data_IF_891895141749
#
_entry.id   IF_891895141749
#
_cell.length_a   1.000
_cell.length_b   1.000
_cell.length_c   1.000
_cell.angle_alpha   90.00
_cell.angle_beta   90.00
_cell.angle_gamma   90.00
#
_symmetry.space_group_name_H-M   'P 1'
#
loop_
_entity.id
_entity.type
_entity.pdbx_description
1 polymer ?
#
# COMPACT_ATOMS: atom_id res chain seq x y z
N UNK A 1 -36.90 0.62 27.16
CA UNK A 1 -37.64 2.59 26.74
C UNK A 1 -38.69 2.18 26.86
N UNK A 2 -39.63 2.40 27.75
CA UNK A 2 -40.96 2.10 28.33
C UNK A 2 -41.68 3.04 27.45
N UNK A 3 -42.54 3.28 26.52
CA UNK A 3 -43.84 4.18 26.03
C UNK A 3 -44.57 4.49 26.42
N UNK A 4 -44.98 5.37 27.16
CA UNK A 4 -46.00 6.16 27.39
C UNK A 4 -46.79 6.36 26.66
N UNK A 5 -48.41 5.45 26.58
CA UNK A 5 -49.06 5.87 25.93
C UNK A 5 -50.10 7.52 26.77
N UNK A 6 -50.01 8.80 26.28
CA UNK A 6 -50.83 9.59 27.06
C UNK A 6 -52.13 9.59 26.36
N UNK A 7 -53.24 9.27 27.10
CA UNK A 7 -54.50 9.19 26.64
C UNK A 7 -55.19 11.27 26.95
N UNK A 8 -55.49 11.21 25.52
CA UNK A 8 -56.56 12.36 26.09
C UNK A 8 -57.50 12.09 25.10
N UNK A 9 -58.66 12.44 26.36
CA UNK A 9 -60.32 11.98 26.10
C UNK A 9 -60.58 13.07 26.00
N UNK A 10 -60.93 14.46 25.10
CA UNK A 10 -61.42 15.52 25.28
C UNK A 10 -62.99 15.55 24.76
N UNK A 11 -63.97 15.27 25.43
CA UNK A 11 -65.87 15.43 25.10
C UNK A 11 -65.89 16.81 25.07
N UNK A 12 -66.23 17.44 24.09
CA UNK A 12 -66.79 18.90 23.91
C UNK A 12 -67.50 19.28 23.21
N UNK A 13 -69.02 18.42 23.06
CA UNK A 13 -69.76 18.23 22.01
C UNK A 13 -70.61 19.98 22.24
N UNK A 14 -70.22 20.66 21.60
CA UNK A 14 -70.93 22.29 21.69
C UNK A 14 -71.84 21.96 20.38
N UNK A 15 -73.41 21.79 20.48
CA UNK A 15 -74.60 22.21 20.16
C UNK A 15 -74.28 23.90 19.28
N UNK A 16 -74.00 23.99 18.13
CA UNK A 16 -74.47 24.64 17.06
C UNK A 16 -75.87 25.12 16.54
N UNK A 17 -76.43 26.06 17.24
CA UNK A 17 -77.47 26.84 16.93
C UNK A 17 -77.52 26.65 15.30
N UNK A 18 -78.22 26.36 14.52
CA UNK A 18 -79.08 26.42 13.09
C UNK A 18 -79.62 28.02 13.04
N UNK A 19 -79.20 29.61 12.36
CA UNK A 19 -79.78 30.46 12.12
C UNK A 19 -80.01 30.56 10.63
N UNK A 20 -80.97 29.94 9.92
CA UNK A 20 -80.96 30.21 8.68
C UNK A 20 -80.88 31.59 8.45
N UNK A 21 -79.83 32.56 8.16
CA UNK A 21 -80.64 33.80 7.42
C UNK A 21 -79.98 33.86 6.51
N UNK A 22 -80.22 34.04 5.05
CA UNK A 22 -80.58 33.88 3.71
C UNK A 22 -80.09 35.35 3.03
N UNK A 23 -78.68 35.57 2.89
CA UNK A 23 -78.04 36.85 3.00
C UNK A 23 -77.09 36.67 1.55
N UNK A 24 -77.16 37.38 0.54
CA UNK A 24 -76.12 37.17 -0.68
C UNK A 24 -74.44 37.75 -0.08
N UNK A 25 -73.95 36.10 -0.19
CA UNK A 25 -72.25 36.52 -0.55
C UNK A 25 -71.88 35.11 -0.97
N UNK A 26 -71.74 34.71 -1.93
CA UNK A 26 -71.48 33.01 -2.31
C UNK A 26 -70.62 32.96 -2.99
N UNK A 27 -69.29 33.63 -3.75
CA UNK A 27 -68.53 33.79 -4.91
C UNK A 27 -67.31 33.41 -3.65
N UNK A 28 -66.97 33.74 -2.46
CA UNK A 28 -65.52 33.23 -1.77
C UNK A 28 -65.17 31.76 -0.75
N UNK A 29 -66.19 31.18 -1.03
CA UNK A 29 -65.76 30.19 0.35
C UNK A 29 -65.03 28.79 -0.72
N UNK A 30 -65.60 28.11 -2.25
CA UNK A 30 -65.21 27.54 -2.88
C UNK A 30 -63.75 27.38 -2.97
N UNK A 31 -62.93 28.46 -2.81
CA UNK A 31 -61.76 28.54 -3.55
C UNK A 31 -60.52 28.10 -2.41
N UNK A 32 -61.33 28.39 -0.77
CA UNK A 32 -60.95 28.56 0.13
C UNK A 32 -60.47 26.87 0.97
N UNK A 33 -61.69 25.99 0.57
CA UNK A 33 -61.78 24.88 0.36
C UNK A 33 -60.94 23.98 -0.50
N UNK A 34 -61.16 24.52 -1.99
CA UNK A 34 -59.97 23.60 -2.89
C UNK A 34 -58.57 24.02 -2.31
N UNK A 35 -58.36 25.12 -1.98
CA UNK A 35 -56.83 24.91 -1.47
C UNK A 35 -56.31 24.17 -0.21
N UNK A 36 -57.27 24.44 1.04
CA UNK A 36 -56.79 23.42 1.84
C UNK A 36 -57.01 22.13 1.29
N UNK A 37 -57.89 21.73 0.72
CA UNK A 37 -57.84 20.13 -0.41
C UNK A 37 -56.42 20.17 -0.49
N UNK A 38 -55.80 20.35 -1.55
CA UNK A 38 -54.89 20.20 -1.97
C UNK A 38 -53.56 20.05 -1.30
N UNK A 39 -53.50 20.86 -0.12
CA UNK A 39 -52.17 21.16 0.77
C UNK A 39 -52.43 19.58 1.48
N UNK A 40 -53.32 19.24 1.88
CA UNK A 40 -53.30 18.20 2.95
C UNK A 40 -53.20 16.74 2.30
N UNK A 41 -53.43 16.70 0.85
CA UNK A 41 -53.14 15.97 0.10
C UNK A 41 -51.61 15.31 -0.11
N UNK A 42 -51.17 16.42 -0.32
CA UNK A 42 -49.47 16.75 -0.83
C UNK A 42 -49.04 16.67 1.17
N UNK A 43 -49.33 16.86 1.60
CA UNK A 43 -48.72 16.59 3.02
C UNK A 43 -49.06 14.98 3.32
N UNK A 44 -49.90 14.41 3.05
CA UNK A 44 -50.01 12.98 3.18
C UNK A 44 -49.55 12.01 2.41
N UNK A 45 -49.08 12.21 1.08
CA UNK A 45 -48.09 11.88 0.39
C UNK A 45 -46.80 11.89 0.95
N UNK A 46 -46.42 13.17 1.39
CA UNK A 46 -44.87 13.37 1.71
C UNK A 46 -44.47 12.47 2.93
N UNK A 47 -45.79 12.79 3.95
CA UNK A 47 -46.13 11.78 5.13
C UNK A 47 -45.60 9.91 5.08
N UNK A 48 -46.25 9.63 4.19
CA UNK A 48 -45.88 8.45 3.60
C UNK A 48 -44.92 8.01 2.91
N UNK A 49 -43.73 8.91 2.13
CA UNK A 49 -42.78 8.47 1.79
C UNK A 49 -41.41 8.90 2.78
N UNK A 50 -41.58 9.99 3.94
CA UNK A 50 -41.07 9.88 5.15
C UNK A 50 -41.42 8.48 5.94
N UNK A 51 -42.06 7.96 6.29
CA UNK A 51 -42.43 6.50 7.42
C UNK A 51 -42.15 5.79 6.43
N UNK A 52 -41.79 5.60 4.81
CA UNK A 52 -41.32 4.60 4.00
C UNK A 52 -39.48 4.64 4.22
N UNK A 53 -39.34 5.78 3.92
CA UNK A 53 -37.49 6.33 4.05
C UNK A 53 -37.56 5.68 5.37
N UNK A 54 -38.15 5.75 6.64
CA UNK A 54 -37.63 5.37 7.95
C UNK A 54 -37.26 3.54 8.15
N UNK A 55 -38.29 3.48 7.56
CA UNK A 55 -38.33 1.57 7.47
C UNK A 55 -36.83 0.87 6.66
N UNK A 56 -36.73 1.81 5.60
CA UNK A 56 -35.87 1.37 4.63
C UNK A 56 -34.70 1.25 5.47
N UNK A 57 -34.27 2.39 5.94
CA UNK A 57 -32.87 2.52 6.80
C UNK A 57 -33.04 1.92 7.78
N UNK A 58 -34.10 1.42 8.99
CA UNK A 58 -33.73 0.43 9.61
C UNK A 58 -33.65 -0.87 9.49
N UNK A 59 -34.59 -1.57 8.04
CA UNK A 59 -34.13 -2.25 7.57
C UNK A 59 -32.35 -3.27 6.85
N UNK A 60 -32.13 -1.84 6.48
CA UNK A 60 -30.51 -2.25 6.29
C UNK A 60 -30.43 -1.96 4.69
N UNK A 61 -31.91 -1.36 4.23
CA UNK A 61 -32.42 -1.29 2.66
C UNK A 61 -31.66 0.07 1.98
N UNK A 62 -30.47 0.14 2.37
CA UNK A 62 -29.60 1.54 1.87
C UNK A 62 -29.53 2.02 0.71
N UNK A 63 -29.72 1.03 -0.29
CA UNK A 63 -30.11 1.52 -2.02
C UNK A 63 -31.70 2.01 -1.66
N UNK A 64 -32.24 1.29 -1.24
CA UNK A 64 -33.80 1.42 -1.74
C UNK A 64 -33.54 3.00 -0.72
N UNK A 65 -33.82 3.42 0.62
CA UNK A 65 -33.39 4.39 1.05
C UNK A 65 -33.01 5.75 0.62
N UNK A 66 -31.96 5.36 -0.21
CA UNK A 66 -31.18 6.92 -1.33
C UNK A 66 -32.02 6.78 -2.18
N UNK A 67 -32.54 5.82 -2.93
CA UNK A 67 -33.70 5.86 -4.33
C UNK A 67 -34.93 6.89 -3.67
N UNK A 68 -35.49 6.34 -2.26
CA UNK A 68 -37.02 6.93 -2.27
C UNK A 68 -36.55 8.68 -1.70
N UNK A 69 -35.39 8.83 -0.90
CA UNK A 69 -35.05 10.20 -0.44
C UNK A 69 -35.56 11.07 -1.87
N UNK A 70 -34.57 10.60 -2.61
CA UNK A 70 -35.22 11.76 -4.03
C UNK A 70 -36.36 12.37 -4.35
N UNK A 71 -37.26 11.37 -4.22
CA UNK A 71 -39.16 11.62 -4.45
C UNK A 71 -39.30 12.38 -3.13
N UNK A 72 -38.80 13.44 -2.51
CA UNK A 72 -39.05 13.92 -1.31
C UNK A 72 -38.68 15.30 -1.52
N UNK A 73 -39.92 16.13 -1.89
CA UNK A 73 -40.13 17.53 -2.01
C UNK A 73 -39.32 18.65 -1.42
N UNK A 74 -38.21 19.22 -1.77
CA UNK A 74 -38.01 20.39 -1.16
C UNK A 74 -38.89 21.50 -0.45
N UNK A 75 -39.85 21.71 -0.94
CA UNK A 75 -40.83 22.64 0.18
C UNK A 75 -41.07 21.70 1.29
N UNK A 76 -41.54 20.29 0.95
CA UNK A 76 -41.92 19.74 2.16
C UNK A 76 -41.23 19.97 3.57
N UNK A 77 -42.24 19.91 4.99
CA UNK A 77 -41.78 20.19 6.27
C UNK A 77 -40.70 18.49 6.58
N UNK A 78 -40.60 18.00 6.10
CA UNK A 78 -40.27 16.41 6.11
C UNK A 78 -38.50 16.50 5.30
N UNK A 79 -38.06 17.80 4.51
CA UNK A 79 -36.81 17.85 3.47
C UNK A 79 -35.95 17.68 4.48
N UNK A 80 -35.48 18.68 5.54
CA UNK A 80 -34.56 18.83 6.20
C UNK A 80 -34.39 17.54 6.71
N UNK A 81 -35.28 16.75 7.64
CA UNK A 81 -35.29 15.69 8.53
C UNK A 81 -35.10 13.98 7.39
N UNK A 82 -35.66 14.58 6.11
CA UNK A 82 -34.91 13.59 4.70
C UNK A 82 -33.47 13.58 4.46
N UNK A 83 -32.67 14.83 4.12
CA UNK A 83 -31.63 14.87 4.27
C UNK A 83 -30.78 14.37 5.17
N UNK A 84 -30.67 14.74 6.50
CA UNK A 84 -29.85 13.97 7.70
C UNK A 84 -30.25 12.58 7.33
N UNK A 85 -31.50 12.26 7.12
CA UNK A 85 -31.44 10.54 6.96
C UNK A 85 -31.13 9.85 5.69
N UNK A 86 -30.85 10.52 4.43
CA UNK A 86 -30.14 10.28 3.43
C UNK A 86 -28.12 10.06 4.20
N UNK A 87 -27.80 11.11 4.49
CA UNK A 87 -26.37 10.83 5.12
C UNK A 87 -26.53 9.54 5.67
N UNK A 88 -27.21 9.41 6.65
CA UNK A 88 -27.21 7.93 7.46
C UNK A 88 -26.83 7.23 6.68
N UNK A 89 -28.05 6.94 5.49
CA UNK A 89 -28.46 5.67 4.74
C UNK A 89 -26.75 5.61 3.95
N UNK A 90 -26.01 6.97 3.95
CA UNK A 90 -24.96 6.84 2.91
C UNK A 90 -24.04 6.47 4.11
N UNK A 91 -23.86 6.56 4.46
CA UNK A 91 -22.95 5.78 6.07
C UNK A 91 -23.35 3.90 6.23
N UNK A 92 -24.51 3.86 6.23
CA UNK A 92 -24.54 2.68 6.16
C UNK A 92 -24.70 1.73 5.12
N UNK A 93 -24.55 2.36 4.05
CA UNK A 93 -24.49 1.67 2.68
C UNK A 93 -22.79 1.16 2.45
N UNK A 94 -21.96 2.20 3.25
CA UNK A 94 -20.92 2.75 3.15
C UNK A 94 -20.21 1.39 3.72
N UNK A 95 -20.69 1.40 5.38
CA UNK A 95 -20.11 0.07 6.43
C UNK A 95 -20.94 -1.18 5.40
N UNK A 96 -21.72 -1.31 5.09
CA UNK A 96 -22.54 -2.61 4.18
C UNK A 96 -21.41 -3.07 3.02
N UNK A 97 -20.98 -2.46 2.42
CA UNK A 97 -19.79 -2.61 1.91
C UNK A 97 -18.51 -2.79 1.80
N UNK A 98 -18.00 -2.44 2.59
CA UNK A 98 -16.75 -3.12 3.74
C UNK A 98 -17.34 -3.81 4.36
N UNK A 99 -17.99 -4.39 4.81
CA UNK A 99 -18.47 -5.77 5.52
C UNK A 99 -18.24 -7.38 4.70
N UNK A 100 -18.51 -6.62 2.97
CA UNK A 100 -18.04 -7.17 1.93
C UNK A 100 -16.55 -7.21 1.77
N UNK A 101 -15.86 -6.69 2.26
CA UNK A 101 -14.49 -6.61 2.28
C UNK A 101 -14.41 -5.15 0.68
N UNK A 102 -15.31 -4.75 0.28
CA UNK A 102 -15.27 -3.65 -0.88
C UNK A 102 -14.69 -2.49 -0.11
N UNK A 103 -14.14 -2.12 0.29
CA UNK A 103 -12.67 -1.08 0.83
C UNK A 103 -12.94 0.40 0.03
N UNK A 104 -13.15 0.24 -1.08
CA UNK A 104 -12.57 0.82 -1.85
C UNK A 104 -13.95 1.73 -2.46
N UNK A 105 -14.84 0.78 -2.37
CA UNK A 105 -16.67 1.42 -2.54
C UNK A 105 -16.86 2.29 -1.17
N UNK A 106 -16.62 1.44 -0.36
CA UNK A 106 -16.91 2.43 1.03
C UNK A 106 -16.57 3.63 1.12
N UNK A 107 -15.50 3.75 1.19
CA UNK A 107 -14.53 4.83 1.39
C UNK A 107 -15.43 5.91 -0.05
N UNK A 108 -15.44 5.72 -1.07
CA UNK A 108 -16.16 6.40 -1.86
C UNK A 108 -17.29 6.79 -1.43
N UNK A 109 -18.92 5.66 -1.38
CA UNK A 109 -19.47 5.96 -0.35
C UNK A 109 -19.81 7.19 0.67
N UNK A 110 -19.09 6.81 1.96
CA UNK A 110 -18.91 7.69 2.57
C UNK A 110 -17.96 9.00 2.48
N UNK A 111 -17.13 9.16 1.47
CA UNK A 111 -16.70 10.59 1.00
C UNK A 111 -17.29 11.53 0.63
N UNK A 112 -18.61 11.08 0.00
CA UNK A 112 -20.07 11.51 -0.36
C UNK A 112 -20.31 12.21 0.83
N UNK A 113 -20.47 12.07 2.00
CA UNK A 113 -21.31 12.83 3.04
C UNK A 113 -20.38 14.06 3.64
N UNK A 114 -21.53 15.04 3.14
CA UNK A 114 -20.70 16.43 3.07
C UNK A 114 -20.60 16.63 5.05
N UNK A 115 -19.43 17.55 5.05
CA UNK A 115 -19.26 18.54 6.15
C UNK A 115 -20.39 18.83 6.74
N UNK A 116 -21.23 19.20 6.41
CA UNK A 116 -22.25 20.26 6.76
C UNK A 116 -23.22 18.88 7.40
N UNK A 117 -23.48 17.84 7.44
CA UNK A 117 -24.60 16.87 7.89
C UNK A 117 -24.02 16.74 9.09
N UNK A 118 -22.96 17.58 10.11
CA UNK A 118 -22.59 17.32 11.37
C UNK A 118 -22.05 16.16 12.16
N UNK A 119 -22.56 15.14 12.53
CA UNK A 119 -22.41 14.22 13.66
C UNK A 119 -22.15 12.71 12.52
N UNK A 120 -22.96 13.19 11.54
CA UNK A 120 -22.53 11.65 10.39
C UNK A 120 -21.41 11.94 9.86
N UNK A 121 -20.66 13.03 9.25
CA UNK A 121 -19.70 13.61 8.87
C UNK A 121 -18.58 12.81 9.40
N UNK A 122 -18.45 13.22 10.80
CA UNK A 122 -17.37 13.35 12.11
C UNK A 122 -17.52 11.11 12.12
N UNK A 123 -18.61 10.57 12.30
CA UNK A 123 -18.91 9.21 12.67
C UNK A 123 -18.25 8.31 11.08
N UNK A 124 -18.10 9.56 9.87
CA UNK A 124 -17.76 8.72 8.98
C UNK A 124 -16.13 8.70 8.47
N UNK A 125 -15.37 9.64 9.29
CA UNK A 125 -14.21 9.61 9.01
C UNK A 125 -13.11 8.83 9.63
N UNK A 126 -13.52 8.00 11.04
CA UNK A 126 -12.81 7.37 11.55
C UNK A 126 -12.68 6.15 10.63
N UNK A 127 -13.74 5.98 9.53
CA UNK A 127 -14.23 4.20 8.93
C UNK A 127 -13.44 4.96 7.24
N UNK A 128 -13.46 6.02 6.97
CA UNK A 128 -12.73 6.58 5.90
C UNK A 128 -11.20 5.95 6.26
N UNK A 129 -10.50 6.67 7.30
CA UNK A 129 -9.09 6.00 7.76
C UNK A 129 -9.11 4.45 7.70
N UNK A 130 -9.84 3.77 8.50
CA UNK A 130 -9.61 2.05 8.91
C UNK A 130 -9.53 1.34 7.45
N UNK A 131 -10.38 1.70 6.49
CA UNK A 131 -10.63 1.25 5.58
C UNK A 131 -9.49 1.92 4.28
N UNK A 132 -9.22 2.94 4.09
CA UNK A 132 -8.18 3.18 3.63
C UNK A 132 -6.98 2.55 4.14
N UNK A 133 -6.56 2.42 5.10
CA UNK A 133 -5.13 1.78 5.79
C UNK A 133 -5.50 0.10 5.63
N UNK A 134 -6.89 -0.52 5.36
CA UNK A 134 -7.59 -1.77 4.81
C UNK A 134 -6.91 -1.99 3.26
N UNK A 135 -7.07 -0.98 3.11
CA UNK A 135 -6.63 -0.85 1.02
C UNK A 135 -5.08 -1.33 0.90
N UNK A 136 -4.58 -0.34 1.81
CA UNK A 136 -3.12 0.11 1.98
C UNK A 136 -2.34 -1.72 2.29
N UNK A 137 -2.60 -2.37 3.39
CA UNK A 137 -2.48 -2.85 3.52
C UNK A 137 -3.04 -4.47 2.42
N UNK A 138 -3.82 -4.37 2.00
CA UNK A 138 -4.20 -6.03 0.67
C UNK A 138 -3.17 -5.23 -0.28
N UNK A 139 -2.85 -3.76 -0.82
CA UNK A 139 -1.62 -3.88 -1.62
C UNK A 139 0.13 -4.32 -1.10
N UNK A 140 0.17 -4.02 0.17
CA UNK A 140 1.22 -4.51 0.79
C UNK A 140 1.04 -6.16 0.54
N UNK A 141 0.13 -6.76 0.68
CA UNK A 141 0.11 -8.30 0.56
C UNK A 141 0.32 -8.76 -0.38
N UNK A 142 -0.12 -8.01 -2.01
CA UNK A 142 0.04 -7.87 -3.33
C UNK A 142 1.42 -7.91 -3.69
N UNK A 143 2.69 -6.61 -3.20
CA UNK A 143 3.78 -6.94 -3.44
C UNK A 143 4.82 -7.85 -2.70
N UNK A 144 4.50 -8.51 -1.40
CA UNK A 144 4.91 -9.40 -0.92
C UNK A 144 4.60 -10.95 -1.66
N UNK A 145 3.92 -11.15 -2.72
CA UNK A 145 3.70 -12.07 -2.96
C UNK A 145 4.18 -11.93 -4.65
N UNK A 146 4.59 -10.97 -4.56
CA UNK A 146 5.74 -10.55 -5.85
C UNK A 146 4.34 -9.49 -7.12
N UNK A 147 3.55 -9.56 -6.42
CA UNK A 147 2.84 -9.14 -7.43
C UNK A 147 2.71 -7.39 -7.71
N UNK A 148 3.54 -6.69 -8.07
CA UNK A 148 4.34 -5.13 -7.75
C UNK A 148 2.68 -4.87 -8.47
N UNK A 149 2.59 -4.73 -9.80
CA UNK A 149 1.17 -3.72 -10.84
C UNK A 149 0.34 -4.15 -10.10
N UNK A 150 -0.48 -5.46 -9.84
CA UNK A 150 -1.87 -5.55 -9.29
C UNK A 150 -1.78 -4.81 -7.72
N UNK A 151 -0.48 -4.42 -6.89
CA UNK A 151 -0.38 -3.37 -5.87
C UNK A 151 -0.74 -1.94 -5.98
N UNK A 152 0.57 -1.83 -6.96
CA UNK A 152 -0.24 -0.46 -7.16
C UNK A 152 -1.65 -0.54 -8.09
N UNK A 153 -1.97 -1.12 -8.53
CA UNK A 153 -3.47 -0.91 -9.21
C UNK A 153 -4.43 -1.29 -8.54
N UNK A 154 -4.05 -1.90 -7.25
CA UNK A 154 -5.12 -1.50 -5.86
C UNK A 154 -5.23 0.01 -5.00
N UNK A 155 -3.74 0.55 -4.77
CA UNK A 155 -3.61 1.30 -4.17
C UNK A 155 -4.54 2.52 -5.08
N UNK A 156 -4.33 2.64 -6.36
CA UNK A 156 -4.62 3.66 -7.63
C UNK A 156 -6.48 3.84 -7.59
N UNK A 157 -7.09 2.95 -7.07
CA UNK A 157 -8.52 2.81 -7.07
C UNK A 157 -8.91 3.42 -5.43
N UNK A 158 -7.97 3.94 -4.76
CA UNK A 158 -8.01 4.92 -3.45
C UNK A 158 -8.70 6.57 -4.10
N UNK A 159 -10.14 6.73 -3.56
CA UNK A 159 -9.81 8.29 -4.24
C UNK A 159 -8.79 9.35 -3.67
N UNK A 160 -8.28 10.12 -3.92
CA UNK A 160 -7.19 11.71 -3.79
C UNK A 160 -7.89 12.21 -2.42
N UNK A 161 -9.51 12.41 -2.32
CA UNK A 161 -9.84 12.95 -1.05
C UNK A 161 -9.56 12.20 0.13
N UNK A 162 -8.98 10.93 -0.31
CA UNK A 162 -8.76 10.15 1.13
C UNK A 162 -7.87 10.53 1.63
N UNK A 163 -7.70 10.48 2.93
CA UNK A 163 -6.49 10.68 4.36
C UNK A 163 -5.43 10.36 3.80
N UNK A 164 -5.22 9.12 3.53
CA UNK A 164 -3.90 8.36 3.09
C UNK A 164 -3.02 8.55 1.75
N UNK A 165 -3.93 9.72 1.00
CA UNK A 165 -3.29 9.83 -0.15
C UNK A 165 -1.96 10.19 -0.84
N UNK A 166 -1.62 11.40 0.09
CA UNK A 166 -0.08 11.57 0.26
C UNK A 166 1.12 10.31 0.34
N UNK A 167 0.38 9.11 1.20
CA UNK A 167 1.18 8.35 1.84
C UNK A 167 0.85 7.49 0.40
N UNK A 168 0.11 6.64 0.22
CA UNK A 168 -0.48 6.19 -1.07
C UNK A 168 0.53 6.50 -2.12
N UNK A 169 1.02 7.74 -2.62
CA UNK A 169 1.43 8.30 -3.78
C UNK A 169 2.96 8.07 -3.37
N UNK A 170 3.58 8.03 -2.12
CA UNK A 170 4.91 7.87 -1.73
C UNK A 170 5.42 6.68 -1.64
N UNK A 171 4.31 5.72 -1.23
CA UNK A 171 4.30 4.17 -1.39
C UNK A 171 4.53 3.75 -2.80
N UNK A 172 3.66 4.07 -3.46
CA UNK A 172 4.02 3.79 -4.79
C UNK A 172 5.29 3.89 -5.64
N UNK A 173 5.74 5.09 -5.27
CA UNK A 173 7.10 5.63 -6.17
C UNK A 173 8.00 4.67 -4.85
N UNK A 174 8.00 4.76 -4.21
CA UNK A 174 8.79 4.13 -3.21
C UNK A 174 8.89 2.41 -3.66
N UNK A 175 7.97 2.01 -3.95
CA UNK A 175 7.55 0.33 -4.13
C UNK A 175 7.97 0.02 -5.56
N UNK A 176 8.07 0.87 -6.50
CA UNK A 176 8.44 1.20 -8.14
C UNK A 176 9.83 1.22 -7.71
N UNK A 177 10.83 1.83 -7.17
CA UNK A 177 12.21 2.26 -7.00
C UNK A 177 12.67 0.77 -6.45
N UNK A 178 12.16 0.87 -5.39
CA UNK A 178 12.78 -0.69 -4.59
C UNK A 178 12.68 -1.97 -5.49
N UNK A 179 11.80 -2.51 -6.13
CA UNK A 179 11.41 -3.61 -7.01
C UNK A 179 12.18 -3.49 -7.95
N UNK A 180 12.76 -2.11 -8.72
CA UNK A 180 13.60 -2.55 -9.89
C UNK A 180 15.03 -2.76 -9.28
N UNK A 181 15.53 -2.03 -8.09
CA UNK A 181 16.85 -1.76 -7.41
C UNK A 181 16.91 -3.28 -6.83
N UNK A 182 16.22 -3.82 -6.78
CA UNK A 182 16.01 -5.38 -5.94
C UNK A 182 16.42 -6.09 -7.34
N UNK A 183 15.42 -5.84 -8.35
CA UNK A 183 15.53 -6.82 -9.66
C UNK A 183 16.98 -6.94 -9.88
N UNK A 184 17.30 -5.55 -10.33
CA UNK A 184 18.70 -5.40 -10.83
C UNK A 184 20.19 -6.09 -10.03
N UNK A 185 19.84 -5.73 -8.61
CA UNK A 185 21.04 -6.76 -7.33
C UNK A 185 20.52 -7.94 -7.71
N UNK A 186 19.95 -8.55 -8.01
CA UNK A 186 19.25 -10.43 -8.21
C UNK A 186 20.02 -10.59 -9.87
N UNK A 187 19.80 -9.90 -10.25
CA UNK A 187 20.84 -9.70 -12.07
C UNK A 187 22.02 -9.98 -12.14
N UNK A 188 22.13 -8.58 -11.73
CA UNK A 188 24.07 -8.67 -11.36
C UNK A 188 24.50 -9.88 -10.34
N UNK A 189 23.83 -9.80 -9.12
CA UNK A 189 24.34 -11.62 -8.97
C UNK A 189 24.92 -12.87 -9.54
N UNK A 190 23.48 -13.08 -10.09
CA UNK A 190 23.75 -14.03 -11.12
C UNK A 190 24.33 -13.95 -12.26
N UNK A 191 25.05 -12.82 -12.52
CA UNK A 191 26.04 -12.85 -13.10
C UNK A 191 27.82 -12.91 -12.71
N UNK A 192 27.74 -12.24 -11.53
CA UNK A 192 28.66 -12.46 -10.52
C UNK A 192 29.29 -14.30 -10.41
N UNK A 193 27.79 -14.81 -9.86
CA UNK A 193 28.05 -16.49 -9.70
C UNK A 193 28.65 -16.93 -10.83
N UNK A 194 28.08 -16.76 -12.26
CA UNK A 194 28.65 -17.29 -13.37
C UNK A 194 30.19 -17.20 -13.67
N UNK A 195 30.76 -16.30 -13.26
CA UNK A 195 32.01 -15.59 -12.89
C UNK A 195 32.68 -16.55 -12.30
N UNK A 196 32.19 -17.01 -11.38
CA UNK A 196 32.83 -17.77 -9.95
C UNK A 196 33.60 -16.47 -8.73
N UNK A 197 33.00 -14.87 -9.17
CA UNK A 197 33.07 -14.01 -7.88
C UNK A 197 32.11 -14.11 -7.12
N UNK A 198 32.29 -14.73 -6.00
CA UNK A 198 31.44 -15.25 -5.03
C UNK A 198 30.76 -14.37 -4.38
N UNK A 199 32.28 -13.53 -3.84
CA UNK A 199 32.85 -12.00 -2.75
C UNK A 199 31.76 -11.17 -2.89
N UNK A 200 31.92 -11.02 -4.58
CA UNK A 200 31.10 -9.64 -5.09
C UNK A 200 29.87 -10.33 -5.08
N UNK A 201 29.75 -11.44 -5.14
CA UNK A 201 28.04 -11.93 -5.66
C UNK A 201 27.19 -11.88 -3.74
N UNK A 202 28.23 -12.05 -3.04
CA UNK A 202 27.65 -11.66 -1.66
C UNK A 202 27.01 -10.37 -1.52
N UNK A 203 28.19 -9.66 -1.93
CA UNK A 203 27.96 -7.84 -1.23
C UNK A 203 27.03 -6.99 -2.22
N UNK A 204 26.37 -7.49 -3.44
CA UNK A 204 25.44 -7.15 -4.43
C UNK A 204 23.93 -7.36 -3.56
N UNK A 205 23.61 -7.95 -2.77
CA UNK A 205 22.44 -8.12 -1.80
C UNK A 205 22.17 -7.45 -0.72
N UNK A 206 23.54 -6.37 -0.49
CA UNK A 206 22.93 -5.01 0.45
C UNK A 206 21.64 -4.39 0.13
N UNK A 207 21.83 -4.33 -1.28
CA UNK A 207 20.62 -3.58 -2.00
C UNK A 207 19.31 -3.79 -2.23
N UNK A 208 18.92 -5.13 -2.08
CA UNK A 208 18.11 -6.33 -2.07
C UNK A 208 17.15 -5.35 -0.93
N UNK A 209 15.96 -4.67 -1.57
CA UNK A 209 14.55 -4.29 -0.27
C UNK A 209 14.04 -5.83 0.52
N UNK A 210 13.79 -5.49 1.36
CA UNK A 210 12.89 -6.30 2.72
C UNK A 210 12.18 -6.58 2.30
N UNK A 211 11.57 -6.96 1.15
CA UNK A 211 10.11 -7.46 0.49
C UNK A 211 10.54 -9.20 0.36
N UNK A 212 9.43 -9.84 0.96
CA UNK A 212 10.05 -11.49 1.59
C UNK A 212 10.14 -12.12 -0.20
N UNK A 213 9.27 -11.11 -1.15
CA UNK A 213 9.46 -12.11 -2.31
C UNK A 213 11.10 -12.20 -2.84
N UNK A 214 11.49 -10.75 -2.51
CA UNK A 214 13.21 -11.06 -2.99
C UNK A 214 13.55 -11.17 -1.82
N UNK A 215 13.24 -11.40 -0.66
CA UNK A 215 14.32 -12.19 -0.24
C UNK A 215 13.97 -13.62 -0.16
N UNK A 216 13.14 -14.30 -0.46
CA UNK A 216 13.01 -15.71 -1.20
C UNK A 216 13.82 -16.27 -2.16
N UNK A 217 14.25 -15.11 -3.42
CA UNK A 217 14.53 -15.12 -4.54
C UNK A 217 16.50 -14.88 -4.49
N UNK A 218 16.74 -14.01 -2.94
CA UNK A 218 18.13 -13.72 -2.84
C UNK A 218 18.59 -15.04 -2.37
N UNK A 219 17.74 -15.84 -1.28
CA UNK A 219 18.09 -17.06 -0.38
C UNK A 219 18.66 -17.97 -1.30
N UNK A 220 18.72 -18.66 -2.28
CA UNK A 220 18.98 -20.13 -2.97
C UNK A 220 21.02 -19.08 -3.69
N UNK A 221 20.65 -17.77 -3.91
CA UNK A 221 21.65 -17.48 -4.57
C UNK A 221 22.60 -17.00 -3.56
N UNK A 222 22.18 -16.61 -2.16
CA UNK A 222 23.31 -16.35 -1.27
C UNK A 222 23.84 -17.75 -0.43
N UNK A 223 22.87 -19.14 -0.50
CA UNK A 223 23.60 -20.25 -0.18
C UNK A 223 25.30 -20.75 -1.11
N UNK A 224 24.61 -20.47 -2.56
CA UNK A 224 25.37 -20.89 -3.57
C UNK A 224 26.56 -19.72 -3.52
N UNK A 225 26.90 -18.42 -3.19
CA UNK A 225 27.89 -18.09 -2.89
C UNK A 225 29.14 -18.17 -1.90
N UNK A 226 27.95 -18.50 -0.87
CA UNK A 226 28.75 -18.88 0.60
C UNK A 226 29.40 -20.45 0.67
N UNK A 227 28.88 -21.41 -0.61
CA UNK A 227 29.68 -22.49 -0.59
C UNK A 227 30.44 -22.54 -1.83
N UNK A 228 30.45 -21.15 -2.65
CA UNK A 228 32.02 -21.02 -3.49
C UNK A 228 32.63 -20.56 -2.76
N UNK A 229 32.37 -19.31 -1.45
CA UNK A 229 33.74 -18.64 -0.74
C UNK A 229 33.88 -20.05 0.53
N UNK A 230 33.34 -21.38 0.46
CA UNK A 230 33.63 -22.17 1.52
C UNK A 230 35.01 -22.94 0.51
N UNK A 231 34.58 -23.28 -0.69
CA UNK A 231 35.72 -24.11 -1.80
C UNK A 231 36.74 -23.44 -1.84
N UNK A 232 36.95 -22.18 -1.72
CA UNK A 232 38.28 -21.33 -2.26
C UNK A 232 39.02 -21.38 -0.95
N UNK A 233 38.41 -21.23 0.53
CA UNK A 233 39.15 -21.15 1.30
C UNK A 233 39.54 -22.96 1.71
N UNK A 234 38.88 -23.71 1.24
CA UNK A 234 39.63 -25.66 1.82
C UNK A 234 40.46 -25.55 0.91
N UNK A 235 40.54 -25.51 -0.34
CA UNK A 235 41.70 -25.08 -1.56
C UNK A 235 42.67 -24.90 -0.80
N UNK A 236 42.50 -22.98 -0.30
CA UNK A 236 43.51 -22.70 0.26
C UNK A 236 44.27 -23.46 1.32
N UNK A 237 43.28 -24.07 2.37
CA UNK A 237 43.94 -24.40 3.34
C UNK A 237 44.85 -25.94 2.92
N UNK A 238 44.59 -26.49 1.79
CA UNK A 238 45.25 -27.43 1.43
C UNK A 238 46.63 -27.18 0.77
N UNK A 239 46.21 -26.09 0.53
CA UNK A 239 47.90 -25.72 -0.46
C UNK A 239 48.81 -25.31 0.59
N UNK A 240 48.14 -24.57 1.98
CA UNK A 240 49.48 -24.84 3.25
C UNK A 240 50.03 -26.11 3.56
N UNK A 241 49.16 -27.02 3.34
CA UNK A 241 49.33 -28.43 4.12
C UNK A 241 50.73 -29.08 3.39
N UNK A 242 51.05 -28.76 2.40
CA UNK A 242 51.89 -29.26 1.25
C UNK A 242 52.95 -29.03 1.97
N UNK A 243 54.48 -29.63 2.80
CA UNK A 243 55.25 -29.20 2.96
C UNK A 243 55.91 -28.66 1.94
N UNK A 244 56.43 -27.82 1.96
CA UNK A 244 57.27 -27.04 0.29
C UNK A 244 58.21 -28.13 0.16
N UNK A 245 57.64 -28.46 -0.63
CA UNK A 245 58.25 -29.54 -1.27
C UNK A 245 60.20 -29.71 -1.29
N UNK A 246 60.49 -30.51 -0.19
CA UNK A 246 61.79 -30.07 0.43
C UNK A 246 62.91 -29.91 -0.79
N UNK A 247 63.18 -28.61 -0.66
CA UNK A 247 63.86 -28.17 -1.93
C UNK A 247 65.03 -28.92 -1.89
N UNK A 248 65.15 -29.78 -3.20
CA UNK A 248 66.44 -30.63 -3.20
C UNK A 248 67.12 -29.86 -2.87
N UNK A 249 68.15 -30.09 -2.16
CA UNK A 249 69.20 -29.36 -1.61
C UNK A 249 70.12 -29.45 -2.73
N UNK A 250 70.80 -27.97 -3.25
CA UNK A 250 71.17 -27.14 -4.36
C UNK A 250 72.40 -27.00 -3.65
N UNK A 251 73.38 -28.44 -3.19
CA UNK A 251 74.34 -28.69 -2.80
C UNK A 251 75.73 -27.90 -3.79
N UNK A 252 75.57 -27.25 -4.11
CA UNK A 252 76.62 -26.58 -5.49
C UNK A 252 76.10 -25.14 -5.51
N UNK A 253 75.87 -23.95 -4.69
CA UNK A 253 76.20 -22.48 -4.84
C UNK A 253 77.51 -22.27 -4.04
N UNK A 254 79.12 -22.86 -5.10
CA UNK A 254 80.30 -22.13 -4.46
C UNK A 254 80.72 -20.77 -4.32
N UNK A 255 80.35 -19.58 -3.34
CA UNK A 255 80.53 -18.89 -2.80
C UNK A 255 82.20 -18.16 -3.50
N UNK A 256 81.15 -17.06 -4.60
CA UNK A 256 81.93 -15.75 -5.27
C UNK A 256 81.91 -14.98 -4.06
N UNK A 257 82.77 -14.25 -3.21
CA UNK A 257 82.99 -13.13 -2.32
C UNK A 257 83.23 -11.89 -3.25
N UNK A 258 82.50 -11.11 -4.11
CA UNK A 258 83.13 -9.65 -4.12
C UNK A 258 83.54 -8.76 -3.39
N UNK A 259 85.24 -8.59 -3.16
CA UNK A 259 85.91 -7.94 -2.31
C UNK A 259 84.80 -6.32 -2.77
N UNK A 260 84.03 -5.75 -1.72
CA UNK A 260 83.71 -4.22 -1.49
C UNK A 260 84.77 -3.44 -0.94
N UNK A 261 85.66 -2.63 -2.36
CA UNK A 261 85.93 -1.32 -1.99
C UNK A 261 85.55 -0.19 -1.51
N UNK A 262 85.61 0.01 -0.12
CA UNK A 262 84.91 1.15 0.53
C UNK A 262 85.67 2.54 -0.21
N UNK A 263 84.58 3.24 -1.13
CA UNK A 263 84.95 4.65 -1.34
C UNK A 263 83.61 5.65 -1.18
N UNK A 264 84.22 6.76 -0.28
CA UNK A 264 83.68 7.64 0.37
C UNK A 264 83.57 8.55 -0.65
N UNK A 265 81.88 9.24 -1.03
CA UNK A 265 81.74 10.50 -1.53
C UNK A 265 80.31 10.42 -2.44
N UNK A 266 79.50 11.77 -2.29
CA UNK A 266 79.12 12.48 -3.34
C UNK A 266 77.46 11.11 -3.38
N UNK A 267 76.62 12.50 -2.37
CA UNK A 267 75.17 12.37 -2.40
C UNK A 267 74.32 12.47 -4.02
N UNK A 268 74.11 11.78 -4.66
CA UNK A 268 73.66 12.42 -6.14
C UNK A 268 72.20 11.11 -6.28
N UNK A 269 70.77 12.12 -6.39
CA UNK A 269 69.59 11.44 -6.68
C UNK A 269 69.20 10.71 -7.02
N UNK A 270 68.06 9.74 -7.05
CA UNK A 270 68.20 8.32 -7.72
C UNK A 270 67.30 9.42 -9.23
N UNK A 271 68.12 8.92 -10.07
CA UNK A 271 67.41 8.99 -11.77
C UNK A 271 67.07 7.72 -11.76
N UNK A 272 66.01 7.56 -12.80
CA UNK A 272 65.30 5.99 -12.85
C UNK A 272 66.65 5.24 -13.79
N UNK A 273 66.75 4.51 -13.43
CA UNK A 273 67.64 2.91 -13.94
C UNK A 273 66.86 1.99 -14.33
N UNK A 274 66.84 2.26 -15.69
CA UNK A 274 66.19 0.71 -16.40
C UNK A 274 67.35 -0.39 -16.01
N UNK A 275 67.27 -1.34 -15.22
CA UNK A 275 67.95 -2.91 -15.39
C UNK A 275 67.54 -3.83 -16.00
N UNK A 276 68.51 -3.82 -17.54
CA UNK A 276 68.97 -4.86 -17.86
C UNK A 276 69.85 -6.02 -17.41
N UNK A 277 69.06 -6.71 -16.35
CA UNK A 277 69.68 -7.90 -15.57
C UNK A 277 69.28 -9.07 -16.08
N UNK A 278 70.47 -9.63 -17.32
CA UNK A 278 70.28 -11.32 -17.08
C UNK A 278 70.78 -12.26 -15.97
N UNK A 279 69.79 -12.53 -15.53
CA UNK A 279 69.97 -13.72 -14.48
C UNK A 279 68.78 -14.86 -14.96
N UNK A 280 68.92 -15.69 -14.98
CA UNK A 280 68.70 -17.07 -14.42
C UNK A 280 67.32 -17.32 -14.87
N UNK A 281 66.43 -17.46 -15.28
CA UNK A 281 65.12 -17.69 -15.89
C UNK A 281 64.83 -19.10 -14.90
N UNK A 282 63.84 -19.31 -14.11
CA UNK A 282 63.67 -20.83 -13.52
C UNK A 282 62.71 -21.19 -14.37
N UNK A 283 62.35 -22.61 -14.87
CA UNK A 283 62.08 -22.89 -15.84
C UNK A 283 60.41 -22.73 -15.39
N UNK A 284 59.69 -22.67 -16.18
CA UNK A 284 57.84 -22.53 -16.09
C UNK A 284 57.53 -23.93 -15.53
N UNK A 285 57.28 -24.57 -14.53
CA UNK A 285 56.75 -25.68 -14.05
C UNK A 285 55.02 -25.35 -14.40
N UNK A 286 55.06 -26.43 -15.76
CA UNK A 286 53.68 -26.71 -16.40
C UNK A 286 52.83 -26.89 -15.40
N UNK A 287 51.88 -26.25 -14.85
CA UNK A 287 50.69 -26.65 -14.33
C UNK A 287 48.97 -27.34 -14.87
N UNK A 288 49.10 -28.27 -14.42
CA UNK A 288 47.73 -29.23 -14.79
C UNK A 288 46.66 -28.19 -14.94
N UNK A 289 45.97 -27.78 -16.00
CA UNK A 289 44.67 -27.59 -16.23
C UNK A 289 44.20 -28.36 -15.96
N UNK A 290 43.51 -28.79 -14.31
CA UNK A 290 42.40 -29.18 -14.28
C UNK A 290 40.83 -28.65 -14.97
N UNK A 291 40.44 -29.22 -15.82
CA UNK A 291 39.17 -28.94 -16.45
C UNK A 291 38.25 -29.58 -15.49
N UNK A 292 37.61 -28.96 -14.88
CA UNK A 292 36.51 -29.42 -13.91
C UNK A 292 35.62 -29.36 -15.10
N UNK A 293 34.97 -30.09 -16.02
CA UNK A 293 33.59 -30.03 -16.79
C UNK A 293 32.84 -30.87 -15.95
N UNK A 294 31.58 -29.66 -16.02
CA UNK A 294 30.00 -30.47 -14.46
C UNK A 294 28.94 -29.91 -15.79
#
# INVERSE_FOLDING_TARGET
MSLQSEQFAGNGLRKIGAGVGAGLATLGVSAALTYGYLQVRDYQESHRQWVKLQSLEKAGEYEGCLAQAQAIVPASRYFEGAQSLVQQCRLGRAQQQAEQQEYVAAIASALMIPKSSGDTYYQAQPFIQTWSDAVMQQGKDLLEAGQLEAAIAKLKLLPAESPVDKERETTIKRWQADWTQSKNAIQNRRRFLERGQWLSAKQSLASVASIGFWQRKAKPLIAKADAGIALVEQYAAEQYQQPPAALGRCTQCRLYAPRLGYSSGVFISPRRILATGSGCAPRPRSSPVALLRG
#
